data_IF_144087087368
#
_entry.id   IF_144087087368
#
_cell.length_a   1.000
_cell.length_b   1.000
_cell.length_c   1.000
_cell.angle_alpha   90.00
_cell.angle_beta   90.00
_cell.angle_gamma   90.00
#
_symmetry.space_group_name_H-M   'P 1'
#
loop_
_entity.id
_entity.type
_entity.pdbx_description
1 polymer ?
#
# COMPACT_ATOMS: atom_id res chain seq x y z
N UNK A 1 30.77 16.71 3.88
CA UNK A 1 29.18 17.14 3.49
C UNK A 1 28.77 16.30 3.40
N UNK A 2 27.36 16.86 3.90
CA UNK A 2 26.14 15.13 3.68
C UNK A 2 25.02 16.07 2.68
N UNK A 3 24.29 14.79 2.34
CA UNK A 3 23.21 15.86 0.91
C UNK A 3 22.24 15.01 1.68
N UNK A 4 21.16 15.58 1.28
CA UNK A 4 19.61 14.92 1.92
C UNK A 4 19.11 14.15 0.70
N UNK A 5 19.06 13.20 1.07
CA UNK A 5 18.88 11.61 0.74
C UNK A 5 17.10 11.91 -0.04
N UNK A 6 16.32 12.66 0.24
CA UNK A 6 14.92 13.11 -0.35
C UNK A 6 15.21 14.29 -1.70
N UNK A 7 16.28 15.24 -1.30
CA UNK A 7 16.49 16.26 -2.60
C UNK A 7 17.47 17.01 -2.94
N UNK A 8 18.96 16.24 -2.37
CA UNK A 8 20.13 16.05 -3.00
C UNK A 8 20.79 17.75 -2.18
N UNK A 9 20.04 18.57 -1.57
CA UNK A 9 20.30 19.40 -0.75
C UNK A 9 21.73 18.96 0.21
N UNK A 10 22.91 19.95 -0.30
CA UNK A 10 23.87 20.00 0.68
C UNK A 10 23.07 20.48 1.75
N UNK A 11 23.93 19.78 2.85
CA UNK A 11 22.98 19.49 4.66
C UNK A 11 24.73 20.44 5.30
N UNK A 12 24.43 21.49 5.68
CA UNK A 12 25.55 22.10 7.08
C UNK A 12 25.45 21.23 8.18
N UNK A 13 26.38 21.09 9.01
CA UNK A 13 27.21 20.57 9.86
C UNK A 13 26.22 20.30 11.03
N UNK A 14 24.90 20.91 10.87
CA UNK A 14 23.78 20.74 11.98
C UNK A 14 22.82 21.09 11.24
N UNK A 15 22.84 20.98 10.16
CA UNK A 15 21.35 20.96 9.38
C UNK A 15 20.40 19.62 9.32
N UNK A 16 21.31 18.28 9.22
CA UNK A 16 20.69 17.01 8.77
C UNK A 16 19.59 16.59 9.67
N UNK A 17 18.88 15.99 9.50
CA UNK A 17 17.52 15.19 10.73
C UNK A 17 18.10 13.75 10.13
N UNK A 18 17.37 12.54 10.99
CA UNK A 18 17.22 11.70 10.79
C UNK A 18 16.11 11.07 9.69
N UNK A 19 16.37 10.39 9.04
CA UNK A 19 15.41 9.95 7.88
C UNK A 19 14.16 9.12 8.99
N UNK A 20 12.88 10.12 8.77
CA UNK A 20 11.50 9.06 9.87
C UNK A 20 11.34 7.55 9.33
N UNK A 21 10.78 7.27 8.31
CA UNK A 21 11.31 5.77 6.97
C UNK A 21 12.07 5.04 7.14
N UNK A 22 13.63 5.45 6.53
CA UNK A 22 14.61 4.81 6.63
C UNK A 22 15.43 4.46 7.34
N UNK A 23 15.41 5.46 9.06
CA UNK A 23 16.12 5.28 9.90
C UNK A 23 17.51 5.85 10.03
N UNK A 24 18.21 5.66 10.67
CA UNK A 24 19.33 6.55 11.40
C UNK A 24 20.63 6.81 10.31
N UNK A 25 20.32 5.93 9.40
CA UNK A 25 21.62 5.84 7.92
C UNK A 25 20.94 6.83 7.05
N UNK A 26 20.14 7.44 6.94
CA UNK A 26 20.04 8.31 6.02
C UNK A 26 19.33 9.71 6.86
N UNK A 27 20.05 10.19 6.17
CA UNK A 27 20.20 11.76 6.79
C UNK A 27 19.09 12.93 5.82
N UNK A 28 18.76 13.53 6.23
CA UNK A 28 17.22 14.74 5.49
C UNK A 28 17.22 16.07 5.99
N UNK A 29 17.17 17.11 4.76
CA UNK A 29 17.50 18.25 5.54
C UNK A 29 15.64 18.75 6.47
N UNK A 30 15.62 19.68 7.15
CA UNK A 30 14.20 19.71 7.75
C UNK A 30 12.82 19.66 7.28
N UNK A 31 13.07 20.30 5.99
CA UNK A 31 11.67 20.76 5.09
C UNK A 31 11.44 19.12 4.47
N UNK A 32 12.17 18.03 3.96
CA UNK A 32 12.03 16.75 3.36
C UNK A 32 11.80 16.32 4.82
N UNK A 33 12.58 16.10 6.25
CA UNK A 33 11.97 15.81 7.43
C UNK A 33 10.33 15.75 8.04
N UNK A 34 10.05 16.79 8.07
CA UNK A 34 8.14 17.33 8.09
C UNK A 34 7.48 16.82 6.96
N UNK A 35 8.21 16.88 5.73
CA UNK A 35 6.92 16.49 4.73
C UNK A 35 6.71 14.45 5.09
N UNK A 36 8.08 13.79 4.85
CA UNK A 36 8.41 12.60 5.39
C UNK A 36 7.31 12.03 6.85
N UNK A 37 7.89 12.93 7.53
CA UNK A 37 7.10 12.76 9.13
C UNK A 37 5.47 12.97 8.99
N UNK A 38 4.92 13.97 7.94
CA UNK A 38 3.39 13.97 7.81
C UNK A 38 2.81 12.98 7.39
N UNK A 39 3.60 12.63 5.81
CA UNK A 39 3.27 11.29 5.30
C UNK A 39 3.14 9.95 5.90
N UNK A 40 3.81 9.61 7.15
CA UNK A 40 3.77 8.33 7.54
C UNK A 40 2.79 8.72 8.68
N UNK A 41 2.21 9.67 9.15
CA UNK A 41 1.47 9.95 10.08
C UNK A 41 -0.02 9.72 9.48
N UNK A 42 0.03 10.40 8.42
CA UNK A 42 -1.19 10.15 7.32
C UNK A 42 -1.18 8.61 6.83
N UNK A 43 -0.29 8.03 6.69
CA UNK A 43 -0.55 6.87 6.47
C UNK A 43 -0.66 5.65 7.82
N UNK A 44 -0.17 6.35 9.06
CA UNK A 44 -0.36 5.57 10.31
C UNK A 44 -2.16 5.84 10.50
N UNK A 45 -2.61 6.38 9.81
CA UNK A 45 -4.07 6.98 10.40
C UNK A 45 -4.69 6.71 9.54
N UNK A 46 -4.20 6.17 8.02
CA UNK A 46 -5.12 5.67 7.15
C UNK A 46 -5.30 3.72 7.68
N UNK A 47 -3.93 3.03 7.99
CA UNK A 47 -3.54 2.20 8.38
C UNK A 47 -4.43 1.70 9.70
N UNK A 48 -4.47 2.37 10.65
CA UNK A 48 -5.40 2.55 12.00
C UNK A 48 -7.13 2.51 11.16
N UNK A 49 -7.43 3.46 10.73
CA UNK A 49 -8.69 3.45 10.39
C UNK A 49 -9.50 2.24 9.67
N UNK A 50 -8.74 2.11 8.78
CA UNK A 50 -8.74 0.16 7.93
C UNK A 50 -8.74 -1.05 9.05
N UNK A 51 -7.96 -0.87 10.03
CA UNK A 51 -7.68 -1.99 10.95
C UNK A 51 -8.33 -2.06 11.80
N UNK A 52 -9.13 -1.24 12.63
CA UNK A 52 -10.47 -1.02 13.50
C UNK A 52 -11.56 -1.20 13.48
N UNK A 53 -12.02 -1.13 12.08
CA UNK A 53 -13.94 -1.40 11.67
C UNK A 53 -13.89 -2.13 11.24
N UNK A 54 -13.99 -3.41 12.35
CA UNK A 54 -14.54 -4.53 12.04
C UNK A 54 -15.79 -4.84 12.27
N UNK A 55 -17.07 -3.83 12.72
CA UNK A 55 -18.26 -3.42 12.01
C UNK A 55 -18.15 -2.92 10.69
N UNK A 56 -17.74 -1.68 10.33
CA UNK A 56 -17.59 -1.80 8.53
C UNK A 56 -17.63 -2.49 7.72
N UNK A 57 -16.91 -3.76 7.82
CA UNK A 57 -16.55 -5.22 7.51
C UNK A 57 -17.69 -5.93 7.37
N UNK A 58 -18.89 -5.06 7.40
CA UNK A 58 -20.18 -6.00 6.75
C UNK A 58 -20.23 -4.94 4.87
N UNK A 59 -19.46 -4.52 4.79
CA UNK A 59 -19.17 -5.03 2.93
C UNK A 59 -19.04 -6.42 2.30
N UNK A 60 -20.86 -6.78 2.17
CA UNK A 60 -20.92 -8.17 2.07
C UNK A 60 -20.02 -8.16 0.34
N UNK A 61 -18.66 -8.89 0.75
CA UNK A 61 -17.54 -8.39 -0.43
C UNK A 61 -18.62 -9.31 -1.75
N UNK A 62 -19.58 -9.94 -1.66
CA UNK A 62 -19.96 -10.87 -2.66
C UNK A 62 -20.97 -9.23 -3.09
N UNK A 63 -21.75 -8.89 -2.92
CA UNK A 63 -23.01 -7.92 -3.33
C UNK A 63 -22.14 -6.36 -3.94
N UNK A 64 -20.54 -5.89 -3.15
CA UNK A 64 -20.15 -4.98 -3.79
C UNK A 64 -18.77 -5.32 -5.04
N UNK A 65 -18.70 -6.44 -5.23
CA UNK A 65 -18.19 -7.57 -6.37
C UNK A 65 -19.13 -7.42 -7.28
N UNK A 66 -20.31 -7.84 -6.94
CA UNK A 66 -21.32 -8.10 -8.15
C UNK A 66 -21.90 -6.86 -8.69
N UNK A 67 -22.07 -5.75 -7.80
CA UNK A 67 -22.19 -4.48 -8.51
C UNK A 67 -20.93 -4.13 -9.42
N UNK A 68 -19.89 -4.56 -8.99
CA UNK A 68 -18.11 -3.29 -10.00
C UNK A 68 -18.30 -4.58 -11.30
N UNK A 69 -18.33 -5.98 -10.75
CA UNK A 69 -18.35 -6.83 -12.59
C UNK A 69 -19.40 -7.01 -13.03
N UNK A 70 -20.63 -6.62 -12.61
CA UNK A 70 -21.60 -6.75 -13.76
C UNK A 70 -21.72 -5.27 -14.99
N UNK A 71 -20.88 -4.32 -14.55
CA UNK A 71 -20.54 -3.53 -15.50
C UNK A 71 -19.51 -3.51 -16.29
N UNK A 72 -18.89 -4.46 -16.45
CA UNK A 72 -17.70 -4.35 -17.34
C UNK A 72 -17.55 -5.98 -17.99
N UNK A 73 -18.05 -5.96 -19.25
CA UNK A 73 -17.67 -7.29 -20.14
C UNK A 73 -16.20 -8.28 -20.03
N UNK A 74 -14.85 -6.90 -20.33
CA UNK A 74 -13.87 -7.57 -20.50
C UNK A 74 -13.21 -8.03 -19.23
N UNK A 75 -13.80 -7.28 -17.81
CA UNK A 75 -13.00 -8.02 -16.71
C UNK A 75 -14.14 -9.03 -16.48
N UNK A 76 -15.64 -9.22 -16.58
CA UNK A 76 -16.19 -10.79 -16.65
C UNK A 76 -15.38 -11.61 -17.66
N UNK A 77 -15.29 -11.42 -18.47
CA UNK A 77 -14.49 -12.60 -19.43
C UNK A 77 -13.17 -13.01 -19.20
N UNK A 78 -12.01 -11.86 -18.51
CA UNK A 78 -11.00 -12.22 -18.30
C UNK A 78 -10.82 -13.01 -16.31
N UNK A 79 -11.56 -12.28 -15.62
CA UNK A 79 -12.55 -13.42 -14.39
C UNK A 79 -12.89 -15.05 -14.40
N UNK A 80 -13.61 -14.88 -15.41
CA UNK A 80 -14.24 -16.66 -16.14
C UNK A 80 -12.42 -17.55 -16.29
N UNK A 81 -11.95 -16.75 -17.13
CA UNK A 81 -10.95 -17.76 -17.81
C UNK A 81 -9.83 -17.87 -16.31
N UNK A 82 -9.79 -16.92 -15.72
CA UNK A 82 -8.60 -16.95 -14.20
C UNK A 82 -9.07 -17.93 -13.74
N UNK A 83 -10.59 -17.63 -12.79
CA UNK A 83 -11.29 -18.97 -11.78
C UNK A 83 -11.34 -19.95 -12.72
N UNK A 84 -11.67 -20.77 -13.69
CA UNK A 84 -11.24 -21.41 -14.47
C UNK A 84 -9.55 -22.46 -14.15
N UNK A 85 -8.80 -21.60 -14.33
CA UNK A 85 -7.49 -22.13 -13.93
C UNK A 85 -7.18 -22.35 -12.88
N UNK A 86 -7.91 -21.74 -11.47
CA UNK A 86 -7.62 -22.01 -10.27
C UNK A 86 -8.15 -23.47 -9.71
N UNK A 87 -9.42 -23.53 -10.50
CA UNK A 87 -10.58 -24.83 -10.56
C UNK A 87 -9.20 -26.16 -10.99
N UNK A 88 -8.85 -25.65 -12.44
CA UNK A 88 -8.63 -26.83 -12.62
C UNK A 88 -6.76 -27.03 -11.64
N UNK A 89 -5.85 -26.31 -11.14
CA UNK A 89 -5.47 -26.45 -10.47
C UNK A 89 -5.55 -27.12 -9.38
N UNK A 90 -6.72 -26.57 -8.76
CA UNK A 90 -7.29 -27.53 -7.56
C UNK A 90 -7.78 -28.70 -7.40
N UNK A 91 -8.31 -29.30 -9.01
CA UNK A 91 -8.61 -30.57 -8.83
C UNK A 91 -7.05 -31.25 -9.35
N UNK A 92 -5.83 -30.80 -10.05
CA UNK A 92 -4.76 -31.67 -10.20
C UNK A 92 -4.13 -31.83 -9.28
N UNK A 93 -4.27 -31.66 -8.11
CA UNK A 93 -3.72 -31.37 -6.96
C UNK A 93 -4.24 -32.68 -5.67
N UNK A 94 -5.96 -33.03 -6.44
CA UNK A 94 -5.99 -33.81 -5.72
C UNK A 94 -6.34 -35.33 -6.45
N UNK A 95 -5.45 -35.05 -7.33
CA UNK A 95 -4.85 -36.80 -7.96
C UNK A 95 -3.57 -36.98 -8.34
N UNK A 96 -2.86 -36.66 -7.58
CA UNK A 96 -1.44 -37.16 -6.75
C UNK A 96 -1.09 -37.64 -5.38
#
# INVERSE_FOLDING_TARGET
MVNCEECDKKLGILQGHRHPALGTRFLVCGKCFNKVYEDMERWSTFCLSDSFNIESSKIDIQEAWNKNIDNDPLLQKWFQNLWNKFENEKYALKLR
#
